data_IF_059101727580
#
_entry.id   IF_059101727580
#
_cell.length_a   1.000
_cell.length_b   1.000
_cell.length_c   1.000
_cell.angle_alpha   90.00
_cell.angle_beta   90.00
_cell.angle_gamma   90.00
#
_symmetry.space_group_name_H-M   'P 1'
#
loop_
_entity.id
_entity.type
_entity.pdbx_description
1 polymer ?
#
# COMPACT_ATOMS: atom_id res chain seq x y z
N UNK A 1 28.62 69.40 14.97
CA UNK A 1 28.22 68.43 16.01
C UNK A 1 28.04 67.38 15.55
N UNK A 2 28.32 66.19 14.75
CA UNK A 2 27.50 64.73 13.85
C UNK A 2 26.89 63.99 15.34
N UNK A 3 25.98 63.90 15.99
CA UNK A 3 25.22 63.12 16.90
C UNK A 3 25.17 61.76 16.41
N UNK A 4 25.69 60.45 16.64
CA UNK A 4 25.73 59.37 16.73
C UNK A 4 24.55 58.76 17.47
N UNK A 5 23.28 58.29 16.82
CA UNK A 5 22.50 57.42 17.18
C UNK A 5 22.45 56.16 17.44
N UNK A 6 22.89 55.48 18.38
CA UNK A 6 23.12 54.16 18.80
C UNK A 6 21.64 53.33 18.71
N UNK A 7 21.24 52.77 17.54
CA UNK A 7 20.53 51.54 17.89
C UNK A 7 20.64 50.42 18.28
N UNK A 8 20.46 50.35 19.27
CA UNK A 8 20.52 48.86 20.35
C UNK A 8 19.48 48.34 19.83
N UNK A 9 19.82 47.17 18.86
CA UNK A 9 18.39 45.98 18.88
C UNK A 9 18.45 44.97 19.96
N UNK A 10 17.17 45.13 20.85
CA UNK A 10 16.88 43.97 21.85
C UNK A 10 16.23 42.87 20.52
N UNK A 11 17.31 42.30 20.76
CA UNK A 11 16.67 40.26 20.44
C UNK A 11 16.48 39.75 21.64
N UNK A 12 15.04 39.95 21.30
CA UNK A 12 14.46 38.88 22.55
C UNK A 12 14.04 37.08 21.63
N UNK A 13 15.13 36.79 22.56
CA UNK A 13 14.95 35.68 22.45
C UNK A 13 13.73 35.03 22.89
N UNK A 14 12.83 34.54 21.95
CA UNK A 14 11.19 33.89 23.19
C UNK A 14 11.84 32.33 23.21
N UNK A 15 12.72 31.67 24.05
CA UNK A 15 12.47 30.60 24.36
C UNK A 15 10.98 29.63 23.88
N UNK A 16 11.08 29.11 23.06
CA UNK A 16 9.88 28.49 23.00
C UNK A 16 10.12 27.18 23.53
N UNK A 17 9.31 27.13 24.47
CA UNK A 17 9.62 25.79 25.78
C UNK A 17 9.27 24.30 24.70
N UNK A 18 9.59 23.33 24.11
CA UNK A 18 9.24 22.50 23.95
C UNK A 18 7.97 21.64 24.45
N UNK A 19 7.02 21.48 23.41
CA UNK A 19 5.81 21.07 24.16
C UNK A 19 5.92 19.21 23.91
N UNK A 20 5.83 18.48 25.14
CA UNK A 20 5.52 17.19 24.77
C UNK A 20 4.39 16.67 25.92
N UNK A 21 3.55 15.64 24.67
CA UNK A 21 2.07 14.80 25.57
C UNK A 21 2.90 13.01 25.69
N UNK A 22 2.18 12.83 26.58
CA UNK A 22 2.28 11.28 26.83
C UNK A 22 1.01 10.62 27.14
N UNK A 23 0.81 9.41 26.39
CA UNK A 23 -0.32 8.47 26.84
C UNK A 23 -0.09 7.10 26.74
N UNK A 24 -0.76 6.48 26.82
CA UNK A 24 -0.82 4.84 26.77
C UNK A 24 -1.97 4.03 25.83
N UNK A 25 -0.96 3.56 25.06
CA UNK A 25 -2.37 2.26 23.99
C UNK A 25 -2.17 1.15 24.83
N UNK A 26 -2.91 0.78 25.24
CA UNK A 26 -3.50 -0.48 25.58
C UNK A 26 -4.10 -1.36 24.10
N UNK A 27 -3.51 -2.54 23.81
CA UNK A 27 -3.81 -3.81 22.67
C UNK A 27 -3.74 -5.00 23.19
N UNK A 28 -5.12 -5.57 23.26
CA UNK A 28 -5.58 -6.47 23.66
C UNK A 28 -5.78 -8.16 22.26
N UNK A 29 -4.99 -8.64 22.44
CA UNK A 29 -5.02 -9.90 21.79
C UNK A 29 -6.74 -10.75 22.32
N UNK A 30 -7.34 -11.35 21.80
CA UNK A 30 -8.45 -12.06 22.64
C UNK A 30 -8.87 -13.31 21.69
N UNK A 31 -7.38 -13.48 20.76
CA UNK A 31 -7.23 -14.83 20.03
C UNK A 31 -6.46 -15.80 20.84
N UNK A 32 -6.80 -16.73 20.80
CA UNK A 32 -5.91 -17.77 21.23
C UNK A 32 -4.68 -18.59 20.33
N UNK A 33 -3.77 -17.61 19.43
CA UNK A 33 -2.95 -17.48 19.13
C UNK A 33 -2.39 -16.09 18.81
N UNK A 34 -0.80 -16.08 18.57
CA UNK A 34 -0.18 -14.61 18.26
C UNK A 34 -0.49 -13.77 17.22
N UNK A 35 -0.61 -12.91 17.45
CA UNK A 35 -0.64 -12.03 16.05
C UNK A 35 0.71 -11.28 15.79
N UNK A 36 1.51 -11.01 14.62
CA UNK A 36 2.63 -10.12 14.61
C UNK A 36 2.82 -9.01 13.81
N UNK A 37 3.37 -8.49 14.09
CA UNK A 37 3.35 -7.04 13.18
C UNK A 37 1.85 -6.57 13.36
N UNK A 38 1.38 -6.51 13.75
CA UNK A 38 -0.61 -5.65 13.87
C UNK A 38 -0.03 -3.78 13.64
N UNK A 39 -0.47 -3.65 12.82
CA UNK A 39 -0.80 -2.66 12.46
C UNK A 39 -1.39 -1.08 13.55
N UNK A 40 -0.71 -0.54 14.11
CA UNK A 40 -1.05 0.67 14.98
C UNK A 40 -1.12 1.79 14.59
N UNK A 41 -2.07 2.84 14.03
CA UNK A 41 -1.88 3.88 13.69
C UNK A 41 -2.77 4.43 14.65
N UNK A 42 -1.88 6.05 14.52
CA UNK A 42 -2.57 7.25 15.76
C UNK A 42 -2.54 8.14 14.83
N UNK A 43 -3.70 8.61 14.82
CA UNK A 43 -3.97 10.35 14.55
C UNK A 43 -3.67 11.35 15.27
N UNK A 44 -2.59 12.41 14.88
CA UNK A 44 -2.03 13.26 15.15
C UNK A 44 -2.70 14.66 15.89
N UNK A 45 -4.47 14.78 14.73
CA UNK A 45 -4.65 16.21 14.57
C UNK A 45 -4.97 16.63 16.23
N UNK A 46 -5.18 15.83 17.39
CA UNK A 46 -5.80 16.37 18.34
C UNK A 46 -4.42 16.32 19.17
N UNK A 47 -3.05 16.60 19.25
CA UNK A 47 -2.40 16.88 19.71
C UNK A 47 -2.08 18.24 20.72
N UNK A 48 -2.35 19.11 19.79
CA UNK A 48 -2.47 20.71 20.52
C UNK A 48 -1.31 21.40 20.00
N UNK A 49 0.18 20.65 19.17
CA UNK A 49 1.40 21.37 19.21
C UNK A 49 1.54 20.72 17.59
N UNK A 50 2.25 20.70 16.67
CA UNK A 50 2.88 20.04 15.58
C UNK A 50 4.51 18.85 16.33
N UNK A 51 3.99 18.16 15.32
CA UNK A 51 4.94 16.93 16.26
C UNK A 51 6.09 16.46 15.37
N UNK A 52 6.90 16.75 15.93
CA UNK A 52 8.59 16.90 15.31
C UNK A 52 8.81 15.26 15.39
N UNK A 53 8.86 14.39 16.96
CA UNK A 53 9.66 13.30 17.28
C UNK A 53 8.36 12.42 17.97
N UNK A 54 8.58 10.95 17.91
CA UNK A 54 7.97 10.07 18.76
C UNK A 54 8.82 9.23 19.34
N UNK A 55 8.79 8.94 20.10
CA UNK A 55 9.02 7.21 20.80
C UNK A 55 7.65 6.51 21.64
N UNK A 56 7.94 5.50 21.23
CA UNK A 56 6.94 4.48 21.52
C UNK A 56 7.60 3.36 22.30
N UNK A 57 7.13 3.14 23.35
CA UNK A 57 7.92 2.12 24.41
C UNK A 57 6.90 0.98 24.83
N UNK A 58 7.56 -0.53 25.35
CA UNK A 58 6.90 -1.45 25.53
C UNK A 58 8.01 -1.99 26.46
N UNK A 59 7.51 -2.13 28.09
CA UNK A 59 8.20 -2.71 29.00
C UNK A 59 9.45 -2.26 29.24
N UNK A 60 9.56 -0.94 28.68
CA UNK A 60 11.00 -0.06 29.18
C UNK A 60 11.71 -0.25 27.91
N UNK A 61 11.56 -0.90 26.39
CA UNK A 61 12.23 -0.77 25.46
C UNK A 61 11.75 0.02 24.14
N UNK A 62 12.11 0.61 23.62
CA UNK A 62 11.82 1.02 22.68
C UNK A 62 11.64 0.30 21.35
N UNK A 63 10.10 0.84 21.02
CA UNK A 63 9.77 -0.01 19.82
C UNK A 63 9.94 0.94 18.22
N UNK A 64 9.94 0.42 17.17
CA UNK A 64 10.34 0.88 16.21
C UNK A 64 8.88 1.95 15.95
N UNK A 65 8.75 3.12 15.01
CA UNK A 65 7.65 3.62 15.18
C UNK A 65 8.01 4.86 13.95
N UNK A 66 7.05 5.16 12.98
CA UNK A 66 6.98 6.22 11.84
C UNK A 66 6.02 7.37 12.12
N UNK A 67 6.52 8.32 11.63
CA UNK A 67 5.78 9.42 11.08
C UNK A 67 5.42 9.69 10.16
N UNK A 68 4.35 9.77 9.46
CA UNK A 68 3.73 10.51 7.91
C UNK A 68 3.02 11.60 7.98
N UNK A 69 3.40 11.84 7.25
CA UNK A 69 2.98 13.21 6.41
C UNK A 69 1.82 13.24 5.30
N UNK A 70 0.67 12.79 5.58
CA UNK A 70 -0.49 12.13 4.71
C UNK A 70 -0.96 12.96 3.42
N UNK A 71 -1.04 14.33 3.80
CA UNK A 71 -1.78 15.48 2.64
C UNK A 71 -0.60 16.56 2.30
N UNK A 72 0.93 16.38 2.35
CA UNK A 72 2.38 16.88 2.02
C UNK A 72 2.02 18.56 2.93
N UNK A 73 1.46 18.83 3.97
CA UNK A 73 1.82 19.94 4.35
C UNK A 73 2.92 20.32 5.55
N UNK A 74 3.73 19.31 5.28
CA UNK A 74 4.97 19.64 6.03
C UNK A 74 4.76 19.14 7.87
N UNK A 75 3.46 18.40 8.23
CA UNK A 75 3.11 18.61 9.46
C UNK A 75 2.83 16.54 9.73
N UNK A 76 3.19 16.33 10.68
CA UNK A 76 2.95 14.57 10.78
C UNK A 76 1.65 14.28 11.02
N UNK A 77 0.57 13.99 10.57
CA UNK A 77 -0.75 13.65 10.58
C UNK A 77 -0.87 12.05 11.41
N UNK A 78 0.17 11.00 10.97
CA UNK A 78 -0.04 10.05 11.65
C UNK A 78 1.30 9.68 12.57
N UNK A 79 1.34 9.05 13.72
CA UNK A 79 1.92 7.76 14.18
C UNK A 79 1.77 6.63 13.78
N UNK A 80 2.89 5.61 13.49
CA UNK A 80 2.25 4.02 13.27
C UNK A 80 3.39 3.68 14.01
N UNK A 81 3.26 2.14 14.25
CA UNK A 81 4.19 1.07 15.06
C UNK A 81 3.38 -0.32 14.88
N UNK A 82 4.10 -1.53 14.84
CA UNK A 82 3.78 -2.47 14.78
C UNK A 82 3.84 -3.47 15.99
N UNK A 83 2.77 -3.83 16.86
CA UNK A 83 2.30 -4.55 17.64
C UNK A 83 2.48 -6.00 17.28
N UNK A 84 3.42 -6.41 18.15
CA UNK A 84 3.42 -8.52 18.16
C UNK A 84 2.63 -8.15 19.73
N UNK A 85 1.90 -9.31 19.68
CA UNK A 85 0.52 -10.01 21.12
C UNK A 85 0.48 -11.26 20.71
N UNK A 86 0.92 -11.49 21.86
CA UNK A 86 0.80 -13.03 22.54
C UNK A 86 -0.40 -13.55 22.53
N UNK A 87 -0.82 -14.68 22.32
CA UNK A 87 -2.08 -15.57 22.51
C UNK A 87 -2.67 -15.00 24.06
N UNK A 88 -4.16 -14.66 24.02
CA UNK A 88 -4.79 -13.88 24.80
C UNK A 88 -4.35 -12.94 25.73
N UNK A 89 -3.55 -11.90 25.49
CA UNK A 89 -2.65 -10.96 26.04
C UNK A 89 -3.42 -9.90 25.83
N UNK A 90 -2.60 -8.76 26.37
CA UNK A 90 -2.79 -7.58 26.48
C UNK A 90 -1.18 -6.53 26.68
N UNK A 91 -0.76 -5.74 25.84
CA UNK A 91 0.61 -4.82 26.32
C UNK A 91 -0.19 -3.91 26.21
N UNK A 92 0.94 -2.83 27.33
CA UNK A 92 0.61 -1.43 27.44
C UNK A 92 1.89 -0.81 26.74
N UNK A 93 1.56 0.11 25.64
CA UNK A 93 2.54 0.82 25.25
C UNK A 93 2.59 2.26 25.99
N UNK A 94 3.76 2.94 26.32
CA UNK A 94 3.42 4.13 26.56
C UNK A 94 4.51 5.23 25.13
N UNK A 95 3.55 6.10 24.43
CA UNK A 95 3.85 6.93 23.30
C UNK A 95 4.12 8.46 24.34
N UNK A 96 5.27 8.74 23.85
CA UNK A 96 5.45 10.15 23.97
C UNK A 96 5.84 10.95 22.30
N UNK A 97 5.06 12.04 22.61
CA UNK A 97 5.18 13.08 21.04
C UNK A 97 5.77 14.69 21.55
N UNK A 98 6.62 14.40 20.76
CA UNK A 98 6.91 16.18 21.02
C UNK A 98 7.74 17.07 19.53
N UNK A 99 7.36 18.52 20.09
CA UNK A 99 7.51 19.24 19.19
C UNK A 99 8.72 19.86 18.94
N UNK A 100 9.23 18.86 19.28
CA UNK A 100 11.45 19.35 19.02
C UNK A 100 11.56 17.74 18.73
N UNK A 101 13.42 18.26 18.27
CA UNK A 101 14.15 17.14 17.86
C UNK A 101 13.47 16.55 16.87
N UNK A 102 14.53 15.45 16.21
CA UNK A 102 14.41 14.34 14.93
C UNK A 102 13.51 13.44 15.39
N UNK A 103 13.04 12.78 14.40
CA UNK A 103 12.64 11.16 14.31
C UNK A 103 13.44 10.42 14.04
N UNK A 104 13.76 9.73 15.34
CA UNK A 104 14.47 8.59 15.03
C UNK A 104 14.16 7.59 13.94
N UNK A 105 15.54 7.62 13.17
CA UNK A 105 15.19 6.46 11.93
C UNK A 105 15.55 4.99 12.33
N UNK A 106 14.97 3.88 11.76
CA UNK A 106 15.03 2.44 12.16
C UNK A 106 15.33 1.64 10.70
N UNK A 107 15.95 0.48 10.70
CA UNK A 107 16.11 -0.31 9.76
C UNK A 107 15.17 -0.42 9.11
N UNK A 108 14.81 0.00 7.87
CA UNK A 108 13.63 -0.52 7.06
C UNK A 108 13.03 -1.60 7.05
N UNK A 109 11.67 -1.92 7.42
CA UNK A 109 11.21 -3.70 6.40
C UNK A 109 10.10 -3.75 5.33
N UNK A 110 9.96 -2.09 4.86
CA UNK A 110 9.38 -1.44 3.49
C UNK A 110 10.28 -1.13 2.83
N UNK A 111 9.61 -0.80 1.51
CA UNK A 111 11.05 0.16 0.67
C UNK A 111 9.89 0.40 -0.37
N UNK A 112 9.81 1.98 -0.86
CA UNK A 112 9.00 2.28 -1.83
C UNK A 112 9.95 2.91 -2.72
N UNK A 113 9.51 3.23 -4.05
CA UNK A 113 10.40 4.25 -4.89
C UNK A 113 9.46 4.81 -6.34
N UNK A 114 10.02 5.27 -6.90
CA UNK A 114 9.19 5.88 -8.37
C UNK A 114 10.57 6.92 -8.81
N UNK A 115 10.79 6.63 -10.35
CA UNK A 115 11.75 7.74 -11.28
C UNK A 115 11.60 7.95 -12.24
N UNK A 116 12.40 8.98 -12.75
CA UNK A 116 11.86 9.34 -14.12
C UNK A 116 13.02 8.61 -15.31
N UNK A 117 12.26 7.76 -16.22
CA UNK A 117 13.82 7.84 -17.65
C UNK A 117 14.11 9.25 -18.17
N UNK A 118 15.63 9.27 -17.60
CA UNK A 118 16.24 10.37 -18.93
C UNK A 118 16.93 10.02 -19.69
N UNK A 119 17.23 11.10 -20.24
CA UNK A 119 17.83 10.54 -21.96
C UNK A 119 19.68 9.82 -21.46
N UNK A 120 19.77 9.91 -20.55
CA UNK A 120 21.08 9.47 -19.92
C UNK A 120 21.15 7.80 -19.39
N UNK A 121 20.02 7.24 -19.53
CA UNK A 121 19.79 6.42 -18.90
C UNK A 121 20.55 5.86 -17.47
N UNK A 122 20.06 6.88 -16.78
CA UNK A 122 19.41 7.60 -15.05
C UNK A 122 18.39 7.57 -15.05
N UNK A 123 17.87 7.40 -13.61
CA UNK A 123 16.63 7.16 -13.04
C UNK A 123 16.38 7.96 -11.97
N UNK A 124 16.11 9.26 -11.84
CA UNK A 124 16.54 10.12 -10.60
C UNK A 124 14.95 10.00 -10.12
N UNK A 125 15.43 9.58 -8.96
CA UNK A 125 13.85 9.40 -7.89
C UNK A 125 12.97 10.53 -7.51
N UNK A 126 11.88 10.80 -7.93
CA UNK A 126 10.84 11.78 -7.65
C UNK A 126 9.80 10.67 -6.63
N UNK A 127 9.27 12.36 -6.28
CA UNK A 127 8.29 11.82 -5.17
C UNK A 127 6.39 11.81 -5.64
N UNK A 128 6.89 12.53 -6.27
CA UNK A 128 5.37 12.69 -7.34
C UNK A 128 5.66 13.05 -8.95
N UNK A 129 4.46 12.95 -10.04
CA UNK A 129 3.97 12.81 -11.14
C UNK A 129 2.47 13.65 -11.08
N UNK A 130 2.50 14.04 -11.80
CA UNK A 130 0.99 14.74 -12.46
C UNK A 130 1.02 15.26 -13.92
N UNK A 131 -0.07 14.60 -14.47
CA UNK A 131 -0.52 15.07 -16.20
C UNK A 131 -1.15 14.85 -16.13
N UNK A 132 -1.66 15.73 -17.47
CA UNK A 132 -3.06 15.30 -18.07
C UNK A 132 -3.87 14.45 -18.38
N UNK A 133 -4.79 13.74 -17.99
CA UNK A 133 -5.67 12.46 -18.29
C UNK A 133 -5.30 11.83 -19.47
N UNK A 134 -5.37 12.26 -20.84
CA UNK A 134 -4.85 11.94 -21.77
C UNK A 134 -3.55 12.09 -22.09
N UNK A 135 -2.31 11.80 -20.97
CA UNK A 135 -1.05 12.02 -21.50
C UNK A 135 -0.40 9.99 -21.55
N UNK A 136 0.45 10.40 -21.94
CA UNK A 136 1.06 8.79 -22.11
C UNK A 136 2.45 8.59 -21.47
N UNK A 137 2.59 8.94 -20.28
CA UNK A 137 3.48 8.90 -19.80
C UNK A 137 4.15 7.77 -19.27
N UNK A 138 3.63 6.58 -19.19
CA UNK A 138 3.87 5.50 -18.34
C UNK A 138 5.44 5.13 -18.73
N UNK A 139 6.03 5.10 -19.99
CA UNK A 139 7.28 4.80 -20.14
C UNK A 139 8.38 5.66 -19.80
N UNK A 140 7.73 7.01 -19.41
CA UNK A 140 9.11 8.38 -18.87
C UNK A 140 8.70 7.83 -17.76
N UNK A 141 7.79 7.27 -16.70
CA UNK A 141 8.03 6.69 -15.12
C UNK A 141 8.76 5.25 -15.11
N UNK A 142 9.73 5.43 -14.22
CA UNK A 142 10.31 4.64 -13.68
C UNK A 142 10.44 3.90 -12.58
N UNK A 143 10.10 2.43 -12.79
CA UNK A 143 9.96 1.22 -13.24
C UNK A 143 8.44 1.39 -13.54
N UNK A 144 7.76 2.46 -14.50
CA UNK A 144 6.33 2.47 -15.24
C UNK A 144 5.32 3.21 -13.90
N UNK A 145 5.09 3.52 -13.01
CA UNK A 145 5.02 3.42 -12.08
C UNK A 145 5.54 3.66 -10.45
N UNK A 146 4.81 3.96 -9.48
CA UNK A 146 5.39 3.76 -8.23
C UNK A 146 5.57 2.14 -7.35
N UNK A 147 6.84 2.03 -7.31
CA UNK A 147 7.04 0.55 -6.52
C UNK A 147 6.77 0.50 -5.45
N UNK A 148 6.80 -0.77 -4.69
CA UNK A 148 7.11 -0.91 -3.19
C UNK A 148 6.21 -2.01 -3.37
N UNK A 149 7.06 -2.91 -1.61
CA UNK A 149 7.12 -4.01 -1.04
C UNK A 149 7.25 -3.78 0.43
N UNK A 150 7.03 -4.66 1.10
CA UNK A 150 7.54 -5.40 2.19
C UNK A 150 8.15 -6.64 2.11
N UNK A 151 9.03 -7.47 3.33
CA UNK A 151 9.96 -8.15 3.36
C UNK A 151 9.52 -9.39 2.59
N UNK A 152 7.90 -9.55 2.27
CA UNK A 152 6.90 -10.96 1.76
C UNK A 152 6.67 -10.88 0.15
N UNK A 153 6.15 -9.58 -0.16
CA UNK A 153 5.79 -9.31 -1.28
C UNK A 153 6.05 -7.78 -2.01
N UNK A 154 5.86 -7.70 -3.52
CA UNK A 154 6.57 -6.65 -3.80
C UNK A 154 5.34 -6.27 -4.98
N UNK A 155 5.00 -5.35 -5.20
CA UNK A 155 3.70 -4.51 -6.18
C UNK A 155 4.16 -3.03 -6.69
N UNK A 156 3.84 -3.19 -8.02
CA UNK A 156 3.71 -1.84 -8.72
C UNK A 156 2.61 -1.28 -8.79
N UNK A 157 2.27 0.18 -9.22
CA UNK A 157 0.86 0.06 -10.11
C UNK A 157 1.33 1.07 -10.89
N UNK A 158 0.89 0.96 -12.12
CA UNK A 158 1.11 1.46 -13.66
C UNK A 158 0.68 3.02 -13.42
N UNK A 159 1.32 4.02 -13.76
CA UNK A 159 1.32 5.65 -14.16
C UNK A 159 0.84 5.41 -15.76
N UNK A 160 -0.89 4.72 -15.95
CA UNK A 160 -1.44 4.74 -17.47
C UNK A 160 -3.06 4.73 -16.41
N UNK A 161 -4.01 4.58 -18.15
CA UNK A 161 -5.04 4.72 -17.75
C UNK A 161 -5.71 2.79 -17.88
N UNK A 162 -4.84 1.80 -17.36
CA UNK A 162 -5.02 0.97 -16.91
C UNK A 162 -5.17 0.92 -15.32
N UNK A 163 -4.03 1.77 -14.84
CA UNK A 163 -3.59 1.51 -13.27
C UNK A 163 -3.14 0.26 -12.35
N UNK A 164 -3.01 -0.67 -13.44
CA UNK A 164 -2.51 -1.96 -13.16
C UNK A 164 -1.82 -2.24 -12.13
N UNK A 165 -1.81 -3.42 -11.17
CA UNK A 165 -1.81 -3.36 -9.78
C UNK A 165 -0.47 -4.67 -10.98
N UNK A 166 0.63 -5.10 -10.49
CA UNK A 166 1.61 -5.56 -11.15
C UNK A 166 2.26 -6.14 -9.91
N UNK A 167 3.07 -7.66 -10.36
CA UNK A 167 3.40 -8.38 -8.94
C UNK A 167 4.57 -8.65 -9.32
N UNK A 168 5.41 -8.49 -8.13
CA UNK A 168 7.49 -9.00 -7.92
C UNK A 168 6.72 -10.30 -6.87
N UNK A 169 7.28 -11.04 -7.70
CA UNK A 169 7.51 -12.29 -6.98
C UNK A 169 8.91 -12.52 -5.79
N UNK A 170 9.02 -13.20 -5.30
CA UNK A 170 10.22 -12.91 -4.46
C UNK A 170 10.57 -14.77 -3.96
N UNK A 171 11.65 -15.02 -3.93
CA UNK A 171 12.15 -16.05 -3.10
C UNK A 171 11.91 -16.74 -1.83
N UNK A 172 12.71 -15.33 -1.15
CA UNK A 172 13.23 -15.31 0.27
C UNK A 172 12.63 -14.14 0.68
N UNK A 173 12.72 -14.11 2.23
CA UNK A 173 12.47 -12.97 3.05
C UNK A 173 13.14 -11.42 2.46
N UNK A 174 13.25 -10.89 2.38
CA UNK A 174 13.61 -9.47 2.10
C UNK A 174 13.26 -8.08 1.19
N UNK A 175 13.77 -7.09 1.53
CA UNK A 175 13.73 -5.61 0.27
C UNK A 175 14.81 -5.96 -1.39
N UNK A 176 14.48 -6.12 -1.81
CA UNK A 176 14.56 -6.66 -3.17
C UNK A 176 14.61 -5.04 -4.39
N UNK A 177 13.59 -4.33 -3.92
CA UNK A 177 13.35 -3.44 -5.50
C UNK A 177 14.50 -2.28 -5.46
N UNK A 178 14.87 -1.97 -4.25
CA UNK A 178 16.09 -0.79 -4.48
C UNK A 178 17.09 -1.29 -5.86
N UNK A 179 16.99 -2.74 -5.82
CA UNK A 179 18.37 -3.08 -6.66
C UNK A 179 17.93 -3.86 -7.78
N UNK A 180 16.56 -4.28 -7.65
CA UNK A 180 16.12 -5.07 -9.07
C UNK A 180 14.83 -3.82 -9.93
N UNK A 181 14.87 -2.55 -9.08
CA UNK A 181 13.46 -1.85 -9.76
C UNK A 181 12.30 -2.39 -10.57
N UNK A 182 12.20 -4.08 -10.06
CA UNK A 182 11.29 -4.72 -10.71
C UNK A 182 11.21 -5.50 -11.99
N UNK A 183 12.62 -5.36 -12.17
CA UNK A 183 13.48 -5.98 -13.81
C UNK A 183 14.67 -6.40 -13.27
N UNK A 184 14.49 -7.86 -12.98
CA UNK A 184 15.61 -8.66 -12.39
C UNK A 184 16.25 -9.14 -13.71
N UNK A 185 17.52 -9.02 -13.73
CA UNK A 185 18.65 -9.41 -14.65
C UNK A 185 18.87 -10.80 -14.56
N UNK A 186 19.59 -11.42 -15.05
CA UNK A 186 19.78 -12.40 -14.91
C UNK A 186 20.86 -13.11 -13.86
N UNK A 187 21.54 -11.91 -13.50
CA UNK A 187 22.76 -11.80 -12.20
C UNK A 187 22.15 -11.78 -10.83
N UNK A 188 20.81 -11.24 -11.13
CA UNK A 188 20.00 -10.73 -10.28
C UNK A 188 18.98 -12.44 -9.64
N UNK A 189 19.07 -13.05 -11.02
CA UNK A 189 17.94 -14.64 -10.67
C UNK A 189 19.42 -15.73 -10.30
N UNK A 190 20.27 -15.72 -10.88
CA UNK A 190 21.14 -16.30 -10.23
C UNK A 190 21.80 -16.06 -8.45
N UNK A 191 21.27 -14.89 -8.57
CA UNK A 191 21.72 -14.55 -6.55
C UNK A 191 20.41 -15.04 -5.64
N UNK A 192 19.08 -15.42 -6.92
CA UNK A 192 18.06 -15.90 -5.69
C UNK A 192 16.80 -14.84 -5.93
N UNK A 193 17.34 -13.63 -6.24
CA UNK A 193 16.41 -12.89 -6.00
C UNK A 193 14.93 -12.84 -7.09
N UNK A 194 13.69 -12.24 -6.67
CA UNK A 194 12.67 -12.62 -7.57
C UNK A 194 12.77 -11.96 -8.72
N UNK A 195 11.54 -12.09 -9.29
CA UNK A 195 11.17 -10.99 -10.26
C UNK A 195 9.85 -10.49 -10.66
N UNK A 196 9.45 -9.90 -11.38
CA UNK A 196 8.04 -10.04 -12.17
C UNK A 196 7.19 -10.94 -12.04
N UNK A 197 6.44 -11.38 -12.02
CA UNK A 197 5.62 -12.59 -12.16
C UNK A 197 4.24 -12.60 -12.53
N UNK A 198 3.90 -11.49 -13.23
CA UNK A 198 2.29 -11.27 -13.80
C UNK A 198 2.35 -10.89 -15.07
N UNK A 199 1.85 -11.14 -16.16
CA UNK A 199 1.15 -10.59 -17.04
C UNK A 199 -0.25 -9.87 -17.25
N UNK A 200 -0.89 -8.56 -16.68
CA UNK A 200 -2.11 -7.92 -16.52
C UNK A 200 -2.87 -7.57 -17.44
N UNK A 201 -1.81 -7.55 -19.06
CA UNK A 201 -2.63 -6.96 -20.52
C UNK A 201 -3.54 -6.15 -20.07
N UNK A 202 -4.70 -6.49 -20.38
CA UNK A 202 -5.61 -5.81 -20.36
C UNK A 202 -6.95 -6.25 -19.40
N UNK A 203 -6.64 -7.11 -18.96
CA UNK A 203 -7.66 -7.35 -17.47
C UNK A 203 -7.09 -6.60 -16.54
N UNK A 204 -7.71 -6.87 -15.16
CA UNK A 204 -7.63 -6.15 -13.76
C UNK A 204 -6.59 -6.63 -13.30
N UNK A 205 -5.36 -7.39 -13.12
CA UNK A 205 -4.71 -7.92 -13.19
C UNK A 205 -4.59 -8.30 -11.28
N UNK A 206 -4.39 -7.78 -10.41
CA UNK A 206 -4.71 -7.97 -9.00
C UNK A 206 -4.90 -7.15 -8.07
N UNK A 207 -6.52 -6.97 -8.07
CA UNK A 207 -6.82 -6.11 -6.77
C UNK A 207 -7.11 -4.25 -7.96
N UNK A 208 -6.98 -4.31 -9.46
CA UNK A 208 -6.98 -2.94 -10.16
C UNK A 208 -8.12 -2.88 -9.68
N UNK A 209 -8.38 -1.38 -9.47
CA UNK A 209 -9.63 -0.68 -9.47
C UNK A 209 -10.21 0.04 -10.80
N UNK A 210 -11.48 -0.48 -11.26
CA UNK A 210 -11.92 0.00 -12.59
C UNK A 210 -13.62 0.70 -12.52
N UNK A 211 -13.39 1.42 -13.22
CA UNK A 211 -15.15 1.49 -13.60
C UNK A 211 -16.10 0.02 -13.89
N UNK A 212 -16.99 0.45 -13.65
CA UNK A 212 -17.83 -0.98 -13.90
C UNK A 212 -19.43 -0.88 -14.31
N UNK A 213 -19.65 -1.11 -15.66
CA UNK A 213 -21.02 -0.63 -16.89
C UNK A 213 -20.71 -1.68 -17.72
N UNK A 214 -22.53 -1.64 -17.72
CA UNK A 214 -22.55 -2.75 -18.60
C UNK A 214 -22.52 -4.02 -18.16
N UNK A 215 -22.06 -4.66 -17.55
CA UNK A 215 -21.57 -6.26 -17.26
C UNK A 215 -20.29 -5.87 -17.44
N UNK A 216 -18.97 -4.78 -17.24
CA UNK A 216 -17.65 -5.26 -17.85
C UNK A 216 -16.87 -3.67 -17.17
N UNK A 217 -16.00 -4.12 -16.50
CA UNK A 217 -14.86 -3.31 -16.09
C UNK A 217 -14.26 -2.18 -17.25
N UNK A 218 -14.29 -1.37 -17.28
CA UNK A 218 -13.47 -0.30 -18.05
C UNK A 218 -12.32 0.39 -17.52
N UNK A 219 -11.41 1.06 -18.32
CA UNK A 219 -10.26 1.41 -17.70
C UNK A 219 -10.67 3.27 -17.46
N UNK A 220 -10.08 3.59 -16.25
CA UNK A 220 -9.69 4.77 -15.63
C UNK A 220 -9.57 5.73 -17.34
N UNK A 221 -10.24 6.17 -18.04
CA UNK A 221 -9.83 6.97 -19.40
C UNK A 221 -9.87 8.27 -18.89
N UNK A 222 -11.19 8.36 -18.58
CA UNK A 222 -12.30 9.99 -18.56
C UNK A 222 -11.99 10.69 -17.34
N UNK A 223 -10.44 11.09 -17.75
CA UNK A 223 -10.25 11.87 -16.12
C UNK A 223 -9.57 12.87 -16.76
N UNK A 224 -9.57 14.07 -16.03
CA UNK A 224 -9.17 15.54 -16.73
C UNK A 224 -7.62 15.56 -15.87
N UNK A 225 -7.08 14.78 -15.32
CA UNK A 225 -6.34 14.90 -14.30
C UNK A 225 -5.53 13.64 -13.89
N UNK A 226 -4.32 12.67 -13.54
CA UNK A 226 -4.19 12.00 -13.20
C UNK A 226 -3.23 12.28 -12.32
N UNK A 227 -2.73 11.58 -11.05
CA UNK A 227 -1.62 11.98 -10.56
C UNK A 227 -1.35 10.73 -9.38
N UNK A 228 -0.05 11.04 -9.44
CA UNK A 228 0.71 9.63 -8.38
C UNK A 228 1.77 9.70 -7.67
N UNK A 229 1.43 9.31 -6.67
CA UNK A 229 3.02 9.75 -5.64
C UNK A 229 3.09 8.71 -4.29
N UNK A 230 4.24 9.02 -3.69
CA UNK A 230 4.83 8.28 -2.63
C UNK A 230 4.51 9.13 -1.24
N UNK A 231 3.45 8.41 -0.53
CA UNK A 231 3.22 9.68 1.14
C UNK A 231 3.77 8.83 1.98
N UNK A 232 4.17 7.26 2.16
CA UNK A 232 5.21 7.09 3.33
C UNK A 232 5.86 6.18 2.59
N UNK A 233 7.28 6.48 3.07
CA UNK A 233 8.47 5.67 2.50
C UNK A 233 8.92 4.48 3.45
N UNK A 234 8.49 4.42 4.61
CA UNK A 234 8.75 3.42 5.37
C UNK A 234 9.46 4.48 6.93
N UNK A 235 9.80 3.61 7.38
CA UNK A 235 10.34 2.04 7.60
C UNK A 235 9.26 0.70 7.92
N UNK A 236 8.03 1.32 8.29
CA UNK A 236 6.92 0.49 8.67
C UNK A 236 5.86 0.35 7.64
N UNK A 237 5.95 1.16 7.15
CA UNK A 237 4.10 0.77 6.43
C UNK A 237 5.22 2.10 5.28
N UNK A 238 4.93 1.76 3.72
CA UNK A 238 4.58 2.45 2.65
C UNK A 238 2.94 3.05 1.92
N UNK A 239 3.26 3.94 1.77
CA UNK A 239 1.66 4.13 1.23
C UNK A 239 1.89 5.50 -0.11
N UNK A 240 1.62 4.73 -1.19
CA UNK A 240 1.87 4.95 -2.46
C UNK A 240 0.14 5.83 -2.63
N UNK A 241 -0.27 6.72 -3.39
CA UNK A 241 -1.47 7.35 -3.80
C UNK A 241 -1.67 7.37 -5.31
N UNK A 242 -2.91 7.35 -5.86
CA UNK A 242 -3.29 8.00 -6.96
C UNK A 242 -4.25 8.87 -6.56
N UNK A 243 -4.36 9.85 -7.49
CA UNK A 243 -5.25 10.64 -8.17
C UNK A 243 -6.16 10.75 -9.25
N UNK A 244 -7.47 10.75 -9.40
CA UNK A 244 -7.86 10.98 -10.77
C UNK A 244 -9.41 11.90 -10.48
N UNK A 245 -8.74 13.15 -10.91
CA UNK A 245 -9.80 13.97 -11.38
C UNK A 245 -10.47 14.24 -12.22
N UNK A 246 -11.87 14.00 -11.81
CA UNK A 246 -12.78 14.37 -12.86
C UNK A 246 -13.34 13.15 -13.64
N UNK A 247 -12.65 12.04 -12.99
CA UNK A 247 -13.43 10.80 -13.38
C UNK A 247 -15.07 10.45 -13.52
N UNK A 248 -15.45 10.18 -14.43
CA UNK A 248 -17.08 10.62 -14.54
C UNK A 248 -17.46 11.60 -13.57
N UNK A 249 -16.77 13.17 -13.74
CA UNK A 249 -17.48 13.79 -13.27
C UNK A 249 -16.94 14.16 -11.25
N UNK A 250 -15.99 12.66 -10.74
CA UNK A 250 -15.70 12.77 -9.50
C UNK A 250 -14.24 13.10 -9.50
N UNK A 251 -13.63 13.35 -7.72
CA UNK A 251 -12.04 13.72 -8.53
C UNK A 251 -11.82 12.42 -7.14
N UNK A 252 -11.25 10.90 -7.61
CA UNK A 252 -11.35 10.19 -7.09
C UNK A 252 -9.47 10.11 -6.77
N UNK A 253 -9.49 9.72 -4.99
CA UNK A 253 -8.48 8.88 -4.79
C UNK A 253 -8.19 7.28 -4.19
N UNK A 254 -6.99 6.52 -4.69
CA UNK A 254 -7.01 5.95 -4.25
C UNK A 254 -5.46 5.41 -3.22
N UNK A 255 -5.68 4.99 -2.13
CA UNK A 255 -4.41 4.22 -1.53
C UNK A 255 -3.79 3.20 -1.19
N UNK A 256 -2.58 2.79 -1.36
CA UNK A 256 -1.92 1.43 -1.72
C UNK A 256 -1.20 1.31 -0.26
N UNK A 257 -1.70 0.75 0.90
CA UNK A 257 -0.87 0.60 2.27
C UNK A 257 -0.59 -0.46 2.55
N UNK A 258 0.88 -0.59 2.38
CA UNK A 258 1.31 -2.03 2.62
C UNK A 258 2.44 -1.61 4.25
N UNK A 259 1.78 -2.59 4.91
CA UNK A 259 3.17 -2.61 6.25
C UNK A 259 4.15 -4.09 6.58
N UNK A 260 5.04 -3.79 7.08
CA UNK A 260 6.34 -4.58 7.25
C UNK A 260 5.47 -5.71 7.75
N UNK A 261 6.21 -6.83 7.36
CA UNK A 261 5.84 -8.66 7.58
C UNK A 261 4.61 -8.77 6.88
N UNK A 262 3.63 -7.74 6.12
CA UNK A 262 2.30 -8.46 5.49
C UNK A 262 2.40 -8.62 4.13
N UNK A 263 2.18 -9.82 3.73
CA UNK A 263 1.74 -9.90 2.50
C UNK A 263 0.69 -9.49 1.74
N UNK A 264 -0.36 -8.82 2.01
CA UNK A 264 -1.60 -8.51 1.63
C UNK A 264 -1.28 -6.15 1.60
N UNK A 265 -1.86 -5.98 0.47
CA UNK A 265 -2.11 -4.65 0.57
C UNK A 265 -3.20 -4.09 0.72
N UNK A 266 -3.92 -3.19 1.91
CA UNK A 266 -4.58 -2.20 1.85
C UNK A 266 -4.82 -1.26 1.08
N UNK A 267 -6.36 -1.07 0.18
CA UNK A 267 -6.78 -0.66 -0.56
C UNK A 267 -7.77 0.92 -0.45
N UNK A 268 -7.14 2.06 -0.13
CA UNK A 268 -8.27 2.82 0.17
C UNK A 268 -9.24 3.79 -0.86
N UNK A 269 -9.94 4.00 -1.16
CA UNK A 269 -10.40 4.59 -2.20
C UNK A 269 -11.43 5.43 -1.31
N UNK A 270 -11.18 6.85 -1.82
CA UNK A 270 -12.51 8.18 -1.67
C UNK A 270 -13.05 9.29 -2.63
N UNK A 271 -13.97 9.01 -2.78
CA UNK A 271 -14.57 10.09 -3.65
C UNK A 271 -15.35 11.71 -3.54
N UNK A 272 -14.76 12.66 -3.50
CA UNK A 272 -14.98 14.15 -3.35
C UNK A 272 -16.70 14.04 -3.13
N UNK A 273 -17.77 13.68 -3.82
CA UNK A 273 -18.67 13.29 -3.91
C UNK A 273 -19.19 11.92 -4.22
N UNK A 274 -20.72 11.83 -3.96
CA UNK A 274 -20.88 10.52 -3.80
C UNK A 274 -21.48 9.74 -5.54
N UNK A 275 -20.81 8.89 -6.16
CA UNK A 275 -20.83 8.10 -6.76
C UNK A 275 -22.22 8.44 -7.18
N UNK A 276 -22.72 8.84 -8.71
CA UNK A 276 -23.89 9.08 -9.11
C UNK A 276 -23.99 8.20 -10.43
N UNK A 277 -24.98 7.48 -10.87
CA UNK A 277 -24.83 6.65 -12.01
C UNK A 277 -23.90 5.55 -13.27
N UNK A 278 -22.66 5.44 -11.88
CA UNK A 278 -21.52 4.42 -11.94
C UNK A 278 -21.33 4.06 -10.59
N UNK A 279 -20.83 2.81 -11.05
CA UNK A 279 -20.20 1.82 -10.05
C UNK A 279 -18.86 1.88 -10.27
N UNK A 280 -17.95 1.25 -9.12
CA UNK A 280 -16.79 0.69 -9.34
C UNK A 280 -16.84 -0.82 -9.37
N UNK A 281 -15.40 -1.45 -9.85
CA UNK A 281 -15.40 -2.64 -9.34
C UNK A 281 -13.93 -3.08 -9.19
N UNK A 282 -13.57 -4.40 -8.25
CA UNK A 282 -11.77 -4.67 -8.34
C UNK A 282 -12.05 -6.25 -8.22
N UNK A 283 -10.93 -6.60 -8.67
CA UNK A 283 -10.84 -8.27 -9.15
C UNK A 283 -9.46 -8.33 -9.34
N UNK A 284 -9.73 -9.97 -9.30
CA UNK A 284 -8.43 -10.57 -10.01
C UNK A 284 -8.66 -11.78 -11.44
N UNK A 285 -7.43 -11.21 -12.02
CA UNK A 285 -7.57 -12.05 -13.47
C UNK A 285 -7.35 -13.34 -13.69
N UNK A 286 -8.72 -14.22 -14.31
CA UNK A 286 -7.86 -15.68 -14.75
C UNK A 286 -6.79 -16.15 -15.30
N UNK A 287 -5.97 -16.27 -14.86
CA UNK A 287 -4.06 -16.25 -14.99
C UNK A 287 -4.21 -17.65 -15.92
N UNK A 288 -3.63 -17.83 -17.07
CA UNK A 288 -3.10 -18.62 -18.22
C UNK A 288 -4.49 -18.91 -18.75
N UNK A 289 -4.14 -20.47 -19.25
CA UNK A 289 -5.18 -20.73 -20.45
C UNK A 289 -5.91 -22.02 -19.74
N UNK A 290 -5.73 -22.42 -17.87
CA UNK A 290 -6.54 -23.03 -17.56
C UNK A 290 -7.20 -22.64 -16.06
N UNK A 291 -7.14 -21.40 -15.64
CA UNK A 291 -7.09 -20.90 -14.66
C UNK A 291 -8.10 -21.48 -13.34
N UNK A 292 -7.90 -21.86 -12.43
CA UNK A 292 -8.83 -22.05 -11.01
C UNK A 292 -9.11 -20.79 -10.83
N UNK A 293 -10.12 -20.65 -10.31
CA UNK A 293 -10.33 -19.78 -9.63
C UNK A 293 -12.27 -19.53 -8.99
N UNK A 294 -12.40 -18.52 -8.59
CA UNK A 294 -13.86 -18.15 -8.15
C UNK A 294 -13.89 -16.98 -7.79
N UNK A 295 -15.29 -16.40 -7.42
CA UNK A 295 -15.66 -15.37 -6.71
C UNK A 295 -16.70 -15.22 -5.88
N UNK A 296 -16.76 -14.99 -4.13
CA UNK A 296 -17.75 -15.48 -3.62
C UNK A 296 -18.43 -14.13 -3.28
N UNK A 297 -19.63 -14.28 -2.60
CA UNK A 297 -20.93 -13.53 -2.35
C UNK A 297 -20.00 -13.13 -0.32
N UNK A 298 -19.58 -13.14 -0.15
CA UNK A 298 -18.57 -13.08 1.03
C UNK A 298 -17.45 -12.12 0.72
N UNK A 299 -17.37 -11.62 -0.83
CA UNK A 299 -16.73 -10.27 -1.52
C UNK A 299 -15.39 -11.30 -1.45
N UNK A 300 -14.90 -12.25 -1.29
CA UNK A 300 -13.29 -12.91 -1.53
C UNK A 300 -13.41 -13.30 -3.12
N UNK A 301 -13.13 -13.03 -4.08
CA UNK A 301 -12.57 -13.44 -5.05
C UNK A 301 -10.70 -13.89 -5.27
N UNK A 302 -10.61 -15.12 -5.80
CA UNK A 302 -8.95 -15.33 -6.36
C UNK A 302 -9.21 -16.43 -7.52
N UNK A 303 -7.80 -16.78 -7.73
CA UNK A 303 -7.27 -17.03 -9.12
C UNK A 303 -5.99 -17.71 -8.53
N UNK A 304 -5.90 -18.93 -9.37
CA UNK A 304 -4.58 -19.25 -9.49
C UNK A 304 -4.30 -20.38 -10.86
N UNK A 305 -3.18 -19.89 -11.50
CA UNK A 305 -2.55 -20.28 -12.90
C UNK A 305 -1.12 -20.11 -13.19
N UNK A 306 -0.81 -20.91 -14.37
CA UNK A 306 0.27 -20.38 -14.79
C UNK A 306 0.94 -19.89 -15.87
N UNK A 307 1.59 -18.93 -15.96
CA UNK A 307 1.59 -18.04 -17.41
C UNK A 307 3.26 -17.24 -17.33
N UNK A 308 3.47 -16.82 -18.71
CA UNK A 308 4.61 -15.87 -18.72
C UNK A 308 4.65 -14.28 -18.23
N UNK A 309 5.26 -13.80 -17.20
CA UNK A 309 4.85 -12.47 -16.51
C UNK A 309 5.59 -11.85 -17.95
N UNK A 310 6.64 -11.75 -18.47
CA UNK A 310 6.71 -11.44 -19.85
C UNK A 310 6.66 -11.62 -21.11
N UNK A 311 6.05 -11.63 -21.91
CA UNK A 311 5.82 -12.82 -23.57
C UNK A 311 7.29 -12.08 -24.10
N UNK A 312 7.27 -10.75 -24.07
CA UNK A 312 8.86 -10.26 -24.74
C UNK A 312 10.19 -10.86 -23.96
N UNK A 313 10.16 -11.50 -23.08
CA UNK A 313 11.19 -12.27 -22.64
C UNK A 313 11.25 -13.60 -22.10
N UNK A 314 10.63 -14.56 -22.92
CA UNK A 314 10.58 -16.02 -22.77
C UNK A 314 11.89 -16.26 -22.61
N UNK A 315 12.25 -15.96 -23.26
CA UNK A 315 14.04 -16.34 -23.22
C UNK A 315 14.85 -15.67 -21.53
N UNK A 316 14.51 -15.33 -21.29
CA UNK A 316 14.95 -14.53 -19.32
C UNK A 316 13.84 -15.22 -18.49
N UNK A 317 12.63 -15.13 -19.12
CA UNK A 317 11.75 -15.45 -17.55
C UNK A 317 10.72 -16.99 -17.82
N UNK A 318 11.07 -17.79 -16.91
CA UNK A 318 10.08 -19.10 -16.83
C UNK A 318 8.64 -18.39 -17.32
N UNK A 319 7.20 -19.83 -16.72
CA UNK A 319 6.67 -19.60 -16.70
C UNK A 319 6.09 -19.72 -15.01
N UNK A 320 5.63 -18.94 -14.63
CA UNK A 320 5.35 -18.66 -13.04
C UNK A 320 3.98 -18.82 -12.80
N UNK A 321 4.04 -19.75 -11.87
CA UNK A 321 2.82 -20.13 -11.09
C UNK A 321 2.29 -19.18 -10.46
N UNK A 322 1.13 -17.91 -9.99
CA UNK A 322 0.49 -17.39 -9.44
C UNK A 322 -0.62 -17.75 -8.73
N UNK A 323 -0.43 -17.25 -7.43
CA UNK A 323 -2.22 -17.36 -6.51
C UNK A 323 -2.24 -15.81 -6.70
N UNK A 324 -3.40 -15.07 -6.89
CA UNK A 324 -4.15 -13.91 -6.85
C UNK A 324 -5.10 -13.77 -5.82
N UNK A 325 -5.41 -12.71 -4.98
CA UNK A 325 -6.69 -12.67 -4.65
C UNK A 325 -7.17 -11.11 -3.69
N UNK A 326 -8.21 -10.92 -4.22
CA UNK A 326 -8.82 -9.52 -3.45
C UNK A 326 -9.91 -9.72 -2.38
N UNK A 327 -10.42 -9.82 -1.23
CA UNK A 327 -11.19 -9.26 -0.09
C UNK A 327 -11.33 -7.71 -0.34
N UNK A 328 -13.08 -7.83 -0.67
CA UNK A 328 -13.54 -6.75 -0.44
C UNK A 328 -14.80 -6.96 0.84
N UNK A 329 -14.91 -6.13 2.08
CA UNK A 329 -15.23 -6.77 3.65
C UNK A 329 -16.95 -6.22 2.43
N UNK A 330 -18.05 -6.90 3.35
CA UNK A 330 -19.23 -6.56 3.35
C UNK A 330 -19.87 -5.23 3.35
N UNK A 331 -19.26 -4.50 4.08
CA UNK A 331 -19.50 -2.92 4.21
C UNK A 331 -19.77 -1.98 2.44
N UNK A 332 -18.44 -2.72 2.25
CA UNK A 332 -18.45 -1.91 0.50
C UNK A 332 -18.40 -2.70 -0.46
N UNK A 333 -19.42 -4.18 -0.54
CA UNK A 333 -19.36 -4.96 -1.15
C UNK A 333 -21.09 -5.10 -1.65
N UNK A 334 -21.27 -4.27 -2.85
CA UNK A 334 -22.32 -4.56 -3.53
C UNK A 334 -22.70 -5.91 -4.24
N UNK A 335 -22.67 -6.38 -5.30
CA UNK A 335 -22.70 -7.53 -5.88
C UNK A 335 -20.82 -8.37 -6.40
N UNK A 336 -21.37 -9.30 -6.82
CA UNK A 336 -20.15 -10.10 -7.70
C UNK A 336 -20.51 -10.03 -9.22
N UNK A 337 -19.28 -10.53 -9.89
CA UNK A 337 -19.36 -10.94 -11.64
C UNK A 337 -18.42 -11.87 -11.71
N UNK A 338 -18.47 -12.11 -13.12
CA UNK A 338 -16.85 -13.01 -13.45
C UNK A 338 -17.13 -12.38 -15.63
N UNK A 339 -16.81 -12.37 -16.09
CA UNK A 339 -16.51 -12.40 -17.72
C UNK A 339 -15.12 -13.68 -18.16
N UNK A 340 -15.04 -13.38 -19.14
CA UNK A 340 -13.86 -14.55 -19.94
C UNK A 340 -12.03 -14.40 -18.98
N UNK A 341 -12.01 -12.92 -18.41
CA UNK A 341 -10.58 -12.98 -18.23
C UNK A 341 -10.40 -12.45 -16.35
N UNK A 342 -11.47 -12.41 -15.79
CA UNK A 342 -11.57 -12.00 -14.49
C UNK A 342 -12.89 -12.05 -13.80
N UNK A 343 -12.63 -12.70 -12.59
CA UNK A 343 -13.64 -12.68 -11.47
C UNK A 343 -13.60 -11.42 -10.38
N UNK A 344 -14.51 -10.67 -10.21
CA UNK A 344 -14.99 -9.38 -9.98
C UNK A 344 -16.02 -8.94 -8.85
N UNK A 345 -14.99 -7.99 -7.77
CA UNK A 345 -16.36 -7.71 -6.91
C UNK A 345 -16.69 -6.27 -7.29
N UNK A 346 -18.15 -5.62 -7.32
CA UNK A 346 -19.13 -4.69 -7.72
C UNK A 346 -18.67 -4.04 -6.10
N UNK A 347 -18.23 -2.58 -6.72
CA UNK A 347 -17.92 -1.76 -5.05
C UNK A 347 -19.28 -0.99 -4.76
N UNK A 348 -19.56 -0.61 -3.71
CA UNK A 348 -20.37 0.65 -3.19
C UNK A 348 -19.52 1.32 -1.90
N UNK A 349 -19.51 2.52 -1.79
CA UNK A 349 -19.18 3.30 -0.75
C UNK A 349 -19.81 3.52 -0.03
N UNK A 350 -19.10 4.05 1.29
CA UNK A 350 -20.13 4.68 2.54
C UNK A 350 -20.91 5.60 2.10
N UNK A 351 -21.10 6.35 3.57
CA UNK A 351 -21.70 7.60 3.77
C UNK A 351 -20.55 8.76 3.89
N UNK A 352 -19.77 8.30 3.79
CA UNK A 352 -18.24 9.33 3.60
C UNK A 352 -17.76 9.17 2.34
N UNK A 353 -18.15 8.63 1.18
CA UNK A 353 -18.15 8.67 -0.08
C UNK A 353 -16.51 7.95 0.15
N UNK A 354 -16.00 6.96 1.24
CA UNK A 354 -15.09 5.66 0.97
C UNK A 354 -15.38 4.45 1.22
N UNK A 355 -14.58 3.61 0.52
CA UNK A 355 -14.62 2.15 0.24
C UNK A 355 -12.86 1.86 0.73
N UNK A 356 -12.87 0.49 1.05
CA UNK A 356 -11.69 -0.40 1.50
C UNK A 356 -11.98 -1.42 1.16
N UNK A 357 -10.78 -2.32 0.18
CA UNK A 357 -10.52 -3.70 0.08
C UNK A 357 -8.71 -3.94 0.17
N UNK A 358 -8.75 -5.36 0.03
CA UNK A 358 -7.80 -6.15 0.38
C UNK A 358 -6.97 -7.21 -1.10
N UNK A 359 -5.68 -6.33 -1.33
CA UNK A 359 -5.21 -7.46 -2.03
C UNK A 359 -4.14 -8.06 -1.63
N UNK A 360 -4.04 -9.30 -1.85
CA UNK A 360 -2.36 -9.99 -2.01
C UNK A 360 -2.20 -11.37 -2.98
N UNK A 361 -0.93 -11.85 -3.27
CA UNK A 361 -0.67 -12.76 -4.16
C UNK A 361 0.28 -13.77 -3.90
N UNK A 362 0.37 -14.95 -4.02
CA UNK A 362 1.52 -15.41 -3.94
C UNK A 362 2.52 -16.16 -5.37
N UNK A 363 3.82 -16.26 -5.24
CA UNK A 363 4.22 -17.29 -6.74
C UNK A 363 5.10 -18.59 -6.23
N UNK A 364 4.97 -19.31 -6.91
CA UNK A 364 5.33 -20.29 -6.88
C UNK A 364 7.16 -20.87 -6.44
N UNK A 365 7.82 -19.89 -6.63
CA UNK A 365 9.13 -19.29 -6.61
C UNK A 365 9.35 -19.03 -5.52
N UNK A 366 8.08 -19.02 -4.46
CA UNK A 366 8.68 -18.65 -2.99
C UNK A 366 8.85 -19.67 -1.90
N UNK A 367 10.56 -19.52 -1.58
CA UNK A 367 10.83 -21.26 -0.80
C UNK A 367 10.38 -21.12 0.74
N UNK A 368 10.14 -20.00 1.13
CA UNK A 368 10.05 -19.86 2.84
C UNK A 368 8.62 -20.02 3.30
N UNK A 369 7.73 -18.88 2.63
CA UNK A 369 6.16 -18.94 2.76
C UNK A 369 5.33 -18.70 1.97
N UNK A 370 6.31 -19.63 0.72
CA UNK A 370 5.12 -19.72 -0.51
C UNK A 370 3.78 -20.47 -0.21
N UNK A 371 3.10 -20.97 -1.75
CA UNK A 371 2.11 -21.44 -1.63
C UNK A 371 2.15 -22.36 -3.16
N UNK A 372 2.05 -23.69 -2.99
CA UNK A 372 2.73 -24.36 -4.30
C UNK A 372 1.18 -24.96 -5.25
N UNK A 373 0.05 -24.81 -4.90
CA UNK A 373 -0.96 -25.46 -5.35
C UNK A 373 -2.08 -24.33 -5.42
N UNK A 374 -3.15 -24.73 -6.02
CA UNK A 374 -4.48 -24.04 -6.08
C UNK A 374 -5.30 -24.37 -4.73
N UNK A 375 -4.86 -25.24 -4.35
CA UNK A 375 -5.72 -25.91 -3.43
C UNK A 375 -5.06 -25.05 -2.23
N UNK A 376 -3.70 -25.50 -1.49
CA UNK A 376 -3.50 -24.26 -0.64
C UNK A 376 -3.47 -23.02 -0.80
N UNK A 377 -3.29 -22.57 -1.81
CA UNK A 377 -3.71 -20.67 -1.80
C UNK A 377 -4.89 -20.86 -1.73
N UNK A 378 -5.95 -21.14 -2.12
CA UNK A 378 -7.88 -21.27 -1.32
C UNK A 378 -7.57 -21.49 0.16
N UNK A 379 -6.46 -22.12 0.57
CA UNK A 379 -7.44 -22.36 1.74
C UNK A 379 -6.64 -20.94 2.21
N UNK A 380 -5.29 -20.85 1.92
CA UNK A 380 -4.88 -19.51 2.77
C UNK A 380 -5.64 -18.33 2.83
N UNK A 381 -6.12 -17.98 1.56
CA UNK A 381 -7.19 -16.86 1.34
C UNK A 381 -8.30 -16.63 1.88
N UNK A 382 -9.19 -17.73 1.94
CA UNK A 382 -10.43 -17.84 2.87
C UNK A 382 -9.35 -17.88 4.57
N UNK A 383 -8.54 -18.36 4.83
CA UNK A 383 -8.36 -18.33 6.28
C UNK A 383 -7.55 -16.67 6.90
N UNK A 384 -7.03 -16.15 5.61
CA UNK A 384 -6.81 -14.75 5.64
C UNK A 384 -7.61 -14.18 5.68
N UNK A 385 -8.62 -14.17 4.93
CA UNK A 385 -10.24 -12.94 5.11
C UNK A 385 -10.75 -13.23 6.47
N UNK A 386 -11.08 -14.67 7.04
CA UNK A 386 -11.60 -14.93 7.89
C UNK A 386 -11.20 -14.14 8.89
N UNK A 387 -9.62 -14.23 8.84
CA UNK A 387 -8.44 -13.74 10.06
C UNK A 387 -8.73 -11.98 10.07
N UNK A 388 -8.91 -11.34 8.87
CA UNK A 388 -8.81 -10.02 8.66
C UNK A 388 -10.54 -9.47 9.14
N UNK A 389 -11.55 -10.37 8.90
CA UNK A 389 -13.01 -10.48 9.32
C UNK A 389 -12.95 -9.90 11.18
N UNK A 390 -12.43 -11.10 11.68
CA UNK A 390 -12.52 -11.33 13.17
C UNK A 390 -10.87 -11.00 13.88
N UNK A 391 -10.14 -9.88 13.67
CA UNK A 391 -9.08 -10.02 13.89
C UNK A 391 -8.72 -9.77 15.51
N UNK A 392 -10.29 -9.94 16.24
CA UNK A 392 -9.71 -9.99 17.75
C UNK A 392 -8.84 -9.12 18.47
N UNK A 393 -8.45 -8.25 18.07
CA UNK A 393 -7.31 -7.02 18.61
C UNK A 393 -8.27 -6.03 18.82
N UNK A 394 -8.02 -5.24 20.30
CA UNK A 394 -8.36 -3.74 20.07
C UNK A 394 -7.94 -3.23 21.11
N UNK A 395 -7.45 -1.87 20.58
CA UNK A 395 -6.70 -0.96 20.86
C UNK A 395 -7.56 0.55 21.89
N UNK A 396 -6.81 0.79 22.99
CA UNK A 396 -7.80 1.98 23.61
C UNK A 396 -6.79 2.68 24.13
N UNK A 397 -7.09 3.87 23.67
CA UNK A 397 -5.96 4.90 23.75
C UNK A 397 -6.57 5.31 25.31
N UNK A 398 -5.31 5.58 26.47
CA UNK A 398 -5.79 6.60 27.82
C UNK A 398 -4.68 7.54 27.67
N UNK A 399 -4.93 8.64 28.30
CA UNK A 399 -4.20 10.11 29.01
C UNK A 399 -3.87 9.67 30.21
#
# INVERSE_FOLDING_TARGET
>A
MKRLLFFVAFVASVCTFASETNFIVNISNSKSKTVSDYPVVIGLQDTGFDVKSAVVMLNGKEVPCQLDDMDSDLSYDELVFLADLAASAENRYEVILRSDGEQKTYTPRVYANMGLNDKYGKYPTISNIEAAGDSYLFKDVFPHGAEFESELTAYRVYFDNRQNIDLYGKRHRGLELERTHFYSVKKDLDAGLGNDVLWAGNSMGCGTLREFKDGSPLLVDSVKLRGERIVAYGPLRTVVEFKDMGWNGNNVKTQYIMYAGHREVEVQVRSNTPLTGWQMCTGVQKVGVEPFGWVKKNGLAMSWGKDFPDYGKKDLYAPEAVGLAVWVPGAYLDDIAEDDLQYMCILKMDKQNSLKYYVTFCADMEEEDGFHSAAEWSEYVQKWMFNMKNDGVKIKISK
#
